data_IF_461510999358
#
_entry.id   IF_461510999358
#
_cell.length_a   1.000
_cell.length_b   1.000
_cell.length_c   1.000
_cell.angle_alpha   90.00
_cell.angle_beta   90.00
_cell.angle_gamma   90.00
#
_symmetry.space_group_name_H-M   'P 1'
#
loop_
_entity.id
_entity.type
_entity.pdbx_description
1 polymer ?
#
# COMPACT_ATOMS: atom_id res chain seq x y z
N UNK A 1 -16.66 -35.07 45.79
CA UNK A 1 -16.03 -35.23 44.84
C UNK A 1 -16.40 -34.67 43.46
N UNK A 2 -17.50 -35.75 42.67
CA UNK A 2 -18.03 -34.76 41.48
C UNK A 2 -18.36 -33.61 41.50
N UNK A 3 -19.68 -33.45 42.23
CA UNK A 3 -20.41 -31.73 42.76
C UNK A 3 -19.43 -30.67 42.70
N UNK A 4 -17.78 -30.39 43.38
CA UNK A 4 -17.28 -29.67 43.86
C UNK A 4 -16.31 -29.81 42.41
N UNK A 5 -16.01 -30.60 41.85
CA UNK A 5 -15.18 -30.51 40.27
C UNK A 5 -16.24 -29.56 39.08
N UNK A 6 -17.83 -30.27 39.40
CA UNK A 6 -18.48 -29.49 38.70
C UNK A 6 -18.56 -28.11 38.86
N UNK A 7 -18.67 -28.08 40.14
CA UNK A 7 -18.79 -26.19 40.39
C UNK A 7 -17.40 -25.69 39.76
N UNK A 8 -16.30 -26.13 39.99
CA UNK A 8 -14.79 -25.60 39.85
C UNK A 8 -15.45 -25.17 38.11
N UNK A 9 -15.64 -25.91 37.09
CA UNK A 9 -15.93 -26.41 35.69
C UNK A 9 -16.90 -25.31 35.38
N UNK A 10 -17.56 -24.82 36.66
CA UNK A 10 -18.75 -23.70 35.98
C UNK A 10 -18.31 -22.66 36.23
N UNK A 11 -17.55 -22.43 37.57
CA UNK A 11 -16.51 -20.87 37.45
C UNK A 11 -15.97 -20.57 36.72
N UNK A 12 -14.89 -21.70 36.08
CA UNK A 12 -13.67 -21.83 35.08
C UNK A 12 -14.37 -20.77 34.06
N UNK A 13 -15.97 -21.89 33.35
CA UNK A 13 -16.54 -21.07 32.23
C UNK A 13 -17.33 -19.87 32.48
N UNK A 14 -17.36 -19.36 33.34
CA UNK A 14 -17.92 -18.44 33.72
C UNK A 14 -16.65 -17.30 33.09
N UNK A 15 -15.81 -17.43 33.85
CA UNK A 15 -14.60 -16.43 34.10
C UNK A 15 -13.68 -16.46 32.65
N UNK A 16 -14.18 -17.87 31.71
CA UNK A 16 -13.98 -17.55 30.67
C UNK A 16 -14.66 -17.10 29.59
N UNK A 17 -15.77 -16.92 29.78
CA UNK A 17 -16.65 -16.47 29.36
C UNK A 17 -16.67 -14.88 29.49
N UNK A 18 -16.84 -14.35 30.71
CA UNK A 18 -16.04 -12.82 31.03
C UNK A 18 -14.92 -11.97 30.62
N UNK A 19 -13.63 -13.14 30.30
CA UNK A 19 -12.53 -12.53 30.05
C UNK A 19 -12.43 -12.37 28.54
N UNK A 20 -13.81 -13.34 27.56
CA UNK A 20 -13.77 -13.07 25.83
C UNK A 20 -14.74 -11.84 25.78
N UNK A 21 -15.98 -11.52 26.68
CA UNK A 21 -16.61 -10.56 26.66
C UNK A 21 -15.79 -9.24 26.95
N UNK A 22 -14.39 -8.98 27.81
CA UNK A 22 -14.04 -8.35 28.00
C UNK A 22 -13.22 -7.88 27.68
N UNK A 23 -12.56 -8.51 26.68
CA UNK A 23 -11.41 -8.29 25.33
C UNK A 23 -11.68 -8.05 24.15
N UNK A 24 -13.56 -8.25 24.09
CA UNK A 24 -14.42 -8.40 22.99
C UNK A 24 -13.87 -7.31 22.25
N UNK A 25 -13.64 -7.12 21.07
CA UNK A 25 -13.61 -5.60 20.30
C UNK A 25 -14.80 -5.27 20.47
N UNK A 26 -15.24 -3.68 20.80
CA UNK A 26 -16.54 -2.53 20.77
C UNK A 26 -16.13 -1.64 19.87
N UNK A 27 -16.87 -1.21 19.41
CA UNK A 27 -16.98 0.20 18.61
C UNK A 27 -17.41 0.85 19.85
N UNK A 28 -16.38 2.46 20.04
CA UNK A 28 -17.09 3.82 20.78
C UNK A 28 -16.41 4.63 20.57
N UNK A 29 -16.95 5.57 20.45
CA UNK A 29 -16.62 7.34 20.51
C UNK A 29 -16.52 7.74 21.97
N UNK A 30 -15.61 8.27 22.37
CA UNK A 30 -14.96 9.10 23.45
C UNK A 30 -14.40 10.69 23.31
N UNK A 31 -14.80 11.59 24.03
CA UNK A 31 -15.00 12.97 23.78
C UNK A 31 -13.89 12.79 25.33
N UNK A 32 -12.98 13.86 25.53
CA UNK A 32 -12.34 14.60 26.56
C UNK A 32 -11.21 15.54 26.57
N UNK A 33 -10.69 16.00 27.26
CA UNK A 33 -9.87 17.08 27.45
C UNK A 33 -9.02 17.15 27.96
N UNK A 34 -7.77 17.53 27.22
CA UNK A 34 -6.47 17.27 28.12
C UNK A 34 -5.89 19.07 27.90
N UNK A 35 -5.48 19.36 28.92
CA UNK A 35 -5.40 21.05 29.02
C UNK A 35 -6.44 22.23 28.46
N UNK A 36 -6.27 22.60 26.88
CA UNK A 36 -6.18 23.37 25.97
C UNK A 36 -7.06 22.52 24.79
N UNK A 37 -6.47 21.32 24.91
CA UNK A 37 -7.13 20.56 23.81
C UNK A 37 -8.10 19.72 24.12
N UNK A 38 -9.51 19.56 22.77
CA UNK A 38 -10.23 18.98 23.15
C UNK A 38 -10.27 17.96 22.00
N UNK A 39 -10.31 16.66 22.35
CA UNK A 39 -10.09 15.11 21.91
C UNK A 39 -11.14 14.11 21.74
N UNK A 40 -11.07 14.20 20.37
CA UNK A 40 -12.33 12.71 20.03
C UNK A 40 -11.58 11.18 19.53
N UNK A 41 -11.52 10.39 20.66
CA UNK A 41 -11.32 9.18 20.39
C UNK A 41 -12.28 8.04 20.13
N UNK A 42 -11.85 7.58 18.88
CA UNK A 42 -13.04 6.77 17.98
C UNK A 42 -12.14 5.24 17.96
N UNK A 43 -13.03 4.53 18.26
CA UNK A 43 -12.27 2.58 18.02
C UNK A 43 -13.13 1.91 16.78
N UNK A 44 -12.57 2.24 15.78
CA UNK A 44 -13.53 1.60 14.33
C UNK A 44 -13.88 -0.54 14.37
N UNK A 45 -14.50 -0.41 15.32
CA UNK A 45 -14.12 -1.70 15.14
C UNK A 45 -14.16 -2.73 13.95
N UNK A 46 -15.15 -2.44 12.29
CA UNK A 46 -15.28 -3.43 11.76
C UNK A 46 -13.64 -3.44 10.75
N UNK A 47 -13.32 -2.37 10.24
CA UNK A 47 -11.53 -1.70 9.83
C UNK A 47 -10.63 -1.62 10.85
N UNK A 48 -10.75 -2.00 12.05
CA UNK A 48 -9.87 -2.17 13.18
C UNK A 48 -8.80 -1.25 13.14
N UNK A 49 -9.18 -0.07 13.45
CA UNK A 49 -8.01 1.10 13.96
C UNK A 49 -8.90 2.16 14.84
N UNK A 50 -8.12 3.21 15.57
CA UNK A 50 -8.39 4.16 16.46
C UNK A 50 -7.82 5.80 15.20
N UNK A 51 -9.25 6.64 15.60
CA UNK A 51 -8.78 8.03 14.74
C UNK A 51 -8.96 8.97 16.39
N UNK A 52 -8.02 9.77 15.83
CA UNK A 52 -7.98 10.85 17.08
C UNK A 52 -8.45 12.02 15.92
N UNK A 53 -8.74 13.23 16.66
CA UNK A 53 -9.07 14.04 16.01
C UNK A 53 -9.69 15.26 17.68
N UNK A 54 -7.78 16.29 17.46
CA UNK A 54 -7.42 17.00 18.52
C UNK A 54 -7.49 18.31 17.89
N UNK A 55 -8.72 18.99 18.96
CA UNK A 55 -8.66 20.74 18.27
C UNK A 55 -8.02 21.22 19.39
N UNK A 56 -7.30 22.45 18.41
CA UNK A 56 -6.44 22.87 18.97
C UNK A 56 -5.99 24.63 18.12
N UNK A 57 -6.91 25.64 19.03
CA UNK A 57 -7.64 26.86 18.71
C UNK A 57 -8.17 26.64 17.79
N UNK A 58 -7.75 27.25 16.24
CA UNK A 58 -8.99 27.38 15.24
C UNK A 58 -8.50 26.17 14.51
N UNK A 59 -7.84 24.87 14.91
CA UNK A 59 -7.07 23.94 13.92
C UNK A 59 -8.27 22.48 14.56
N UNK A 60 -7.98 21.68 13.34
CA UNK A 60 -8.17 20.31 13.76
C UNK A 60 -7.26 18.98 12.97
N UNK A 61 -6.52 18.84 14.26
CA UNK A 61 -5.37 17.87 13.86
C UNK A 61 -6.14 16.16 13.88
N UNK A 62 -5.35 15.48 12.97
CA UNK A 62 -6.10 14.04 12.92
C UNK A 62 -4.81 13.04 12.60
N UNK A 63 -4.96 11.79 13.52
CA UNK A 63 -4.24 10.81 13.55
C UNK A 63 -4.87 9.65 13.43
N UNK A 64 -4.45 8.52 12.74
CA UNK A 64 -4.99 6.89 12.66
C UNK A 64 -3.88 6.17 13.51
N UNK A 65 -4.37 5.20 13.59
CA UNK A 65 -3.31 4.21 14.28
C UNK A 65 -3.97 2.97 14.37
N UNK A 66 -3.47 1.95 13.81
CA UNK A 66 -4.11 0.34 13.62
C UNK A 66 -3.54 -0.57 14.36
N UNK A 67 -2.98 -0.02 15.87
CA UNK A 67 -2.71 -0.84 17.05
C UNK A 67 -3.96 -1.84 17.88
N UNK A 68 -3.47 -3.02 18.00
CA UNK A 68 -4.41 -4.17 18.57
C UNK A 68 -5.37 -3.25 19.08
N UNK A 69 -6.65 -4.02 19.53
CA UNK A 69 -7.63 -3.36 20.38
C UNK A 69 -7.54 -3.20 21.93
N UNK A 70 -7.48 -2.07 22.71
CA UNK A 70 -7.39 -1.84 24.16
C UNK A 70 -8.88 -1.81 24.39
N UNK A 71 -9.51 -2.50 25.75
CA UNK A 71 -10.61 -1.98 26.90
C UNK A 71 -10.19 -0.44 27.22
N UNK A 72 -8.54 -0.19 27.44
CA UNK A 72 -8.47 1.36 27.85
C UNK A 72 -8.84 2.70 27.24
N UNK A 73 -9.03 3.52 27.75
CA UNK A 73 -9.72 4.30 26.91
C UNK A 73 -9.15 5.74 27.40
N UNK A 74 -9.44 6.85 26.84
CA UNK A 74 -8.68 7.90 27.02
C UNK A 74 -6.82 7.50 27.04
N UNK A 75 -6.48 7.12 25.29
CA UNK A 75 -5.51 6.85 25.04
C UNK A 75 -4.03 7.84 24.92
N UNK A 76 -4.63 8.79 24.58
CA UNK A 76 -3.82 10.20 24.57
C UNK A 76 -3.52 10.57 26.14
N UNK A 77 -2.19 10.83 26.95
CA UNK A 77 -2.25 10.96 27.85
C UNK A 77 -2.09 12.74 28.05
N UNK A 78 -0.69 12.80 27.31
CA UNK A 78 -0.64 14.37 27.47
C UNK A 78 -0.30 15.03 25.50
N UNK A 79 -0.27 16.20 25.20
CA UNK A 79 -0.22 16.33 23.93
C UNK A 79 0.92 17.44 24.44
N UNK A 80 2.14 17.73 23.71
CA UNK A 80 3.50 18.80 23.26
C UNK A 80 3.00 19.38 22.13
N UNK A 81 3.18 21.15 21.85
CA UNK A 81 3.15 21.79 20.95
C UNK A 81 4.99 22.17 20.87
N UNK A 82 5.32 21.56 19.47
CA UNK A 82 6.62 22.46 19.08
C UNK A 82 5.95 23.46 18.42
N UNK A 83 6.64 24.73 18.51
CA UNK A 83 7.00 25.63 17.56
C UNK A 83 7.87 26.07 17.08
N UNK A 84 7.98 26.25 15.44
CA UNK A 84 9.62 26.91 15.35
C UNK A 84 9.08 27.34 13.76
N UNK A 85 9.19 28.86 13.71
CA UNK A 85 8.82 29.36 12.22
C UNK A 85 7.83 29.03 12.22
N UNK A 86 7.12 29.63 12.39
CA UNK A 86 4.79 29.27 12.51
C UNK A 86 4.76 27.72 12.01
N UNK A 87 5.86 27.01 12.34
CA UNK A 87 4.80 25.65 12.45
C UNK A 87 4.37 25.31 13.62
N UNK A 88 3.20 25.01 13.54
CA UNK A 88 2.69 24.00 15.00
C UNK A 88 2.61 22.55 14.76
N UNK A 89 3.22 21.74 15.49
CA UNK A 89 3.32 20.55 15.55
C UNK A 89 2.77 20.51 16.97
N UNK A 90 2.14 19.09 16.75
CA UNK A 90 1.40 17.94 18.01
C UNK A 90 2.31 17.09 18.26
N UNK A 91 2.81 16.44 19.31
CA UNK A 91 3.63 15.36 19.75
C UNK A 91 2.63 14.93 20.86
N UNK A 92 2.32 13.69 20.95
CA UNK A 92 1.75 12.83 21.79
C UNK A 92 2.10 11.64 22.85
N UNK A 93 2.20 11.95 24.04
CA UNK A 93 2.86 11.33 25.44
C UNK A 93 1.23 10.33 25.08
N UNK A 94 1.36 8.90 24.93
CA UNK A 94 0.38 7.73 24.37
C UNK A 94 0.30 6.32 25.56
N UNK A 95 -0.51 5.78 25.82
CA UNK A 95 -0.63 4.53 25.91
C UNK A 95 -1.41 3.67 25.82
N UNK A 96 -0.82 2.40 25.29
CA UNK A 96 -0.56 0.97 24.44
C UNK A 96 -1.27 1.47 22.44
N UNK A 97 -1.25 2.61 22.85
CA UNK A 97 -0.97 2.76 21.33
C UNK A 97 0.08 3.80 21.05
N UNK A 98 0.66 3.95 19.67
CA UNK A 98 1.67 4.88 19.48
C UNK A 98 1.09 5.61 18.11
N UNK A 99 1.37 6.85 18.38
CA UNK A 99 1.39 8.15 17.42
C UNK A 99 1.99 8.42 16.88
N UNK A 100 2.03 9.17 15.53
CA UNK A 100 2.73 9.85 14.72
C UNK A 100 2.47 11.14 15.04
N UNK A 101 3.50 12.05 15.16
CA UNK A 101 3.72 13.93 15.04
C UNK A 101 2.63 14.56 13.92
N UNK A 102 2.02 15.40 13.90
CA UNK A 102 1.25 16.07 13.01
C UNK A 102 1.15 17.57 13.25
N UNK A 103 1.62 18.46 11.68
CA UNK A 103 1.83 19.87 12.33
C UNK A 103 1.05 20.58 11.03
N UNK A 104 0.46 21.58 10.96
CA UNK A 104 -0.05 22.43 10.80
C UNK A 104 0.83 23.82 10.69
N UNK A 105 0.94 24.89 8.93
CA UNK A 105 1.49 25.95 9.51
C UNK A 105 0.45 26.95 8.45
N UNK A 106 0.20 28.12 8.63
CA UNK A 106 -0.57 28.99 7.81
C UNK A 106 -1.01 28.84 6.82
N UNK A 107 -0.83 27.65 5.99
CA UNK A 107 -1.34 27.13 4.10
C UNK A 107 -1.80 25.79 4.65
N UNK A 108 -1.01 24.66 5.15
CA UNK A 108 -1.13 23.34 4.80
C UNK A 108 -1.04 22.40 6.24
N UNK A 109 -1.85 21.43 6.12
CA UNK A 109 -1.08 20.34 7.05
C UNK A 109 -0.04 19.41 6.40
N UNK A 110 0.79 19.19 7.67
CA UNK A 110 2.10 18.51 7.23
C UNK A 110 2.59 17.43 8.06
N UNK A 111 3.21 16.26 7.64
CA UNK A 111 3.93 15.50 8.16
C UNK A 111 5.59 16.11 8.92
N UNK A 112 6.03 15.77 9.91
CA UNK A 112 6.66 16.19 10.62
C UNK A 112 8.14 14.82 9.89
N UNK A 113 8.81 15.48 8.32
CA UNK A 113 9.71 14.81 7.77
C UNK A 113 11.44 15.08 7.64
N UNK A 114 12.45 14.34 8.60
CA UNK A 114 13.64 15.03 8.45
C UNK A 114 14.13 14.66 6.68
N UNK A 115 14.97 15.72 6.57
CA UNK A 115 15.79 15.34 5.37
C UNK A 115 16.62 13.99 5.39
N UNK A 116 16.46 13.48 5.10
CA UNK A 116 16.86 12.13 5.34
C UNK A 116 17.94 12.04 3.59
N UNK A 117 19.18 12.82 3.54
CA UNK A 117 20.11 12.27 2.46
C UNK A 117 20.37 11.00 1.88
N UNK A 118 20.61 10.56 0.69
CA UNK A 118 21.12 9.42 0.61
C UNK A 118 21.88 8.94 0.60
N UNK A 119 21.80 7.60 1.53
CA UNK A 119 23.33 6.90 2.31
C UNK A 119 23.35 5.77 1.66
N UNK A 120 24.56 5.44 0.38
CA UNK A 120 25.22 4.63 -0.07
C UNK A 120 25.34 3.47 0.67
N UNK A 121 24.41 2.27 0.63
CA UNK A 121 25.06 0.99 1.53
C UNK A 121 26.11 0.24 0.16
N UNK A 122 25.37 -0.23 -0.68
CA UNK A 122 25.87 -1.03 -1.63
C UNK A 122 25.34 -0.76 -3.06
N UNK A 123 25.91 -1.52 -4.13
CA UNK A 123 25.25 -1.32 -5.59
C UNK A 123 25.17 -2.65 -6.00
N UNK A 124 24.20 -2.79 -7.05
CA UNK A 124 23.93 -3.86 -7.66
C UNK A 124 23.69 -3.53 -9.36
N UNK A 125 24.57 -3.95 -10.24
CA UNK A 125 24.84 -3.49 -11.68
C UNK A 125 24.78 -1.80 -11.54
N UNK A 126 23.60 -0.96 -12.10
CA UNK A 126 23.67 0.57 -11.97
C UNK A 126 23.30 0.94 -11.01
N UNK A 127 22.24 0.16 -9.82
CA UNK A 127 21.91 0.86 -8.97
C UNK A 127 22.31 0.87 -8.08
N UNK A 128 22.27 2.14 -7.09
CA UNK A 128 22.46 2.26 -5.81
C UNK A 128 21.37 1.94 -4.72
N UNK A 129 21.91 1.44 -4.05
CA UNK A 129 21.21 1.08 -2.92
C UNK A 129 21.62 1.72 -1.28
N UNK A 130 20.81 2.13 -0.63
CA UNK A 130 20.57 2.90 0.34
C UNK A 130 19.95 1.59 1.28
N UNK A 131 18.31 1.31 1.19
CA UNK A 131 17.80 0.39 1.85
C UNK A 131 17.03 -0.40 1.24
N UNK A 132 16.51 -1.76 2.22
CA UNK A 132 15.49 -2.34 1.49
C UNK A 132 14.20 -2.92 2.28
N UNK A 133 14.31 -2.56 3.46
CA UNK A 133 13.79 -2.57 4.51
C UNK A 133 13.27 -4.40 4.31
N UNK A 134 13.98 -5.42 3.99
CA UNK A 134 13.05 -6.58 3.86
C UNK A 134 12.16 -6.98 3.03
N UNK A 135 12.00 -6.15 2.55
CA UNK A 135 11.26 -6.05 0.74
C UNK A 135 11.69 -6.70 -0.16
N UNK A 136 11.45 -7.73 -1.32
CA UNK A 136 11.72 -7.50 -2.72
C UNK A 136 11.23 -6.45 -3.83
N UNK A 137 12.65 -6.30 -4.35
CA UNK A 137 12.67 -5.26 -5.70
C UNK A 137 12.39 -6.48 -6.74
N UNK A 138 12.03 -6.18 -7.90
CA UNK A 138 12.27 -6.45 -9.10
C UNK A 138 12.19 -4.86 -10.15
N UNK A 139 13.40 -4.78 -10.36
CA UNK A 139 13.57 -3.64 -11.15
C UNK A 139 13.85 -3.61 -12.59
N UNK A 140 12.96 -3.14 -13.62
CA UNK A 140 13.29 -3.25 -15.23
C UNK A 140 13.91 -2.61 -15.47
N UNK A 141 15.41 -3.04 -15.88
CA UNK A 141 16.39 -2.59 -16.85
C UNK A 141 16.53 -2.15 -18.28
N UNK A 142 14.89 -2.48 -18.67
CA UNK A 142 15.09 -2.43 -20.34
C UNK A 142 15.40 -3.69 -21.30
N UNK A 143 16.27 -4.45 -20.08
CA UNK A 143 16.68 -5.89 -20.81
C UNK A 143 16.48 -7.06 -19.88
N UNK A 144 16.56 -7.01 -18.43
CA UNK A 144 16.46 -7.57 -17.27
C UNK A 144 15.64 -6.89 -16.51
N UNK A 145 15.03 -8.06 -15.54
CA UNK A 145 14.31 -7.42 -14.21
C UNK A 145 15.85 -7.76 -13.21
N UNK A 146 16.14 -6.87 -12.62
CA UNK A 146 16.97 -6.88 -11.48
C UNK A 146 16.46 -7.37 -10.18
N UNK A 147 16.54 -8.25 -9.38
CA UNK A 147 16.31 -8.95 -8.32
C UNK A 147 16.91 -8.32 -7.59
N UNK A 148 16.51 -7.60 -6.27
CA UNK A 148 16.78 -7.09 -4.96
C UNK A 148 16.33 -7.47 -3.73
N UNK A 149 16.81 -8.24 -3.00
CA UNK A 149 16.34 -8.58 -1.37
C UNK A 149 17.51 -8.21 -0.38
N UNK A 150 17.47 -8.35 0.70
CA UNK A 150 18.41 -8.21 1.70
C UNK A 150 19.17 -10.15 1.59
N UNK A 151 19.16 -10.83 0.68
CA UNK A 151 19.44 -12.17 1.13
C UNK A 151 20.14 -12.72 0.08
N UNK A 152 19.59 -11.99 -1.37
CA UNK A 152 20.16 -12.39 -2.70
C UNK A 152 19.72 -11.33 -3.88
N UNK A 153 21.02 -11.42 -4.47
CA UNK A 153 21.08 -10.43 -5.77
C UNK A 153 21.48 -11.27 -7.30
N UNK A 154 20.66 -11.02 -7.84
CA UNK A 154 20.02 -11.59 -8.81
C UNK A 154 19.59 -11.08 -9.94
N UNK A 155 20.13 -11.41 -11.44
CA UNK A 155 18.56 -10.91 -12.47
C UNK A 155 17.95 -11.71 -13.25
N UNK A 156 16.91 -11.25 -13.78
CA UNK A 156 15.47 -12.59 -14.49
C UNK A 156 15.87 -11.89 -15.86
N UNK A 157 16.37 -13.00 -16.62
CA UNK A 157 16.48 -12.04 -18.75
C UNK A 157 15.06 -13.02 -18.72
N UNK A 158 14.09 -12.05 -20.00
CA UNK A 158 13.17 -13.29 -19.98
C UNK A 158 13.14 -13.02 -21.72
N UNK A 159 13.50 -11.85 -22.16
CA UNK A 159 13.47 -11.67 -23.65
C UNK A 159 14.76 -11.57 -24.30
N UNK A 160 14.87 -11.89 -25.78
CA UNK A 160 16.07 -12.02 -26.47
C UNK A 160 16.05 -10.38 -26.95
N UNK A 161 15.27 -9.70 -26.85
CA UNK A 161 15.49 -7.77 -27.74
C UNK A 161 15.21 -6.90 -25.92
N UNK A 162 16.12 -5.52 -26.45
CA UNK A 162 15.66 -4.58 -25.09
C UNK A 162 13.75 -4.32 -25.58
N UNK A 163 13.59 -3.96 -24.36
CA UNK A 163 11.83 -3.40 -24.57
C UNK A 163 12.07 -2.63 -23.13
N UNK A 164 11.65 -1.44 -24.02
CA UNK A 164 11.66 0.16 -23.48
C UNK A 164 10.38 0.26 -22.52
N UNK A 165 9.43 -0.54 -22.71
CA UNK A 165 8.09 -0.13 -22.22
C UNK A 165 7.00 -1.68 -21.74
N UNK A 166 6.94 -1.98 -20.31
CA UNK A 166 6.35 -2.96 -20.24
C UNK A 166 4.82 -2.15 -19.99
N UNK A 167 3.72 -2.45 -21.18
CA UNK A 167 2.58 -1.53 -20.98
C UNK A 167 1.51 -2.27 -20.16
N UNK A 168 1.52 -3.37 -20.64
CA UNK A 168 0.79 -4.50 -20.05
C UNK A 168 1.75 -5.75 -18.76
N UNK A 169 1.61 -5.09 -17.50
CA UNK A 169 2.16 -6.39 -16.81
C UNK A 169 1.43 -5.50 -14.75
N UNK A 170 1.29 -6.80 -14.35
CA UNK A 170 0.97 -6.58 -12.88
C UNK A 170 1.67 -7.58 -12.00
N UNK A 171 1.39 -6.80 -11.07
CA UNK A 171 1.91 -7.64 -9.65
C UNK A 171 0.28 -8.59 -8.98
N UNK A 172 0.54 -9.67 -8.32
CA UNK A 172 -0.28 -9.96 -7.39
C UNK A 172 0.49 -11.64 -6.88
N UNK A 173 0.06 -10.99 -5.27
CA UNK A 173 0.34 -11.89 -4.14
C UNK A 173 1.80 -11.73 -4.06
N UNK A 174 2.70 -12.61 -4.61
CA UNK A 174 4.39 -12.42 -4.47
C UNK A 174 4.71 -12.81 -5.92
N UNK A 175 4.02 -12.38 -6.84
CA UNK A 175 4.13 -12.79 -8.37
C UNK A 175 4.19 -11.58 -9.26
N UNK A 176 4.65 -11.40 -9.88
CA UNK A 176 4.76 -10.09 -10.86
C UNK A 176 4.19 -11.60 -12.45
N UNK A 177 3.21 -10.65 -13.12
CA UNK A 177 3.12 -11.52 -14.21
C UNK A 177 2.85 -10.46 -15.79
N UNK A 178 4.05 -10.83 -16.61
CA UNK A 178 4.79 -10.35 -17.41
C UNK A 178 4.21 -11.29 -19.08
N UNK A 179 3.43 -10.45 -19.69
CA UNK A 179 3.53 -11.24 -21.16
C UNK A 179 5.03 -11.12 -21.61
N UNK A 180 4.49 -12.26 -22.46
CA UNK A 180 5.83 -12.73 -23.55
C UNK A 180 6.18 -11.03 -24.86
N UNK A 181 7.16 -10.26 -24.45
CA UNK A 181 6.86 -9.10 -25.30
C UNK A 181 8.41 -9.20 -26.48
N UNK A 182 8.79 -10.67 -26.63
CA UNK A 182 9.31 -10.81 -27.72
C UNK A 182 8.51 -11.07 -28.59
N UNK A 183 7.26 -11.26 -28.45
CA UNK A 183 6.11 -11.47 -29.17
C UNK A 183 5.74 -10.06 -29.81
N UNK A 184 4.91 -10.14 -31.26
CA UNK A 184 4.76 -8.85 -31.24
C UNK A 184 3.14 -8.28 -30.91
N UNK A 185 2.63 -7.44 -30.84
CA UNK A 185 0.96 -7.48 -30.95
C UNK A 185 0.08 -7.76 -29.85
N UNK A 186 0.55 -9.26 -29.83
CA UNK A 186 -0.28 -10.63 -29.44
C UNK A 186 0.80 -11.34 -28.06
N UNK A 187 0.20 -11.59 -27.15
CA UNK A 187 0.60 -12.43 -26.34
C UNK A 187 -0.03 -13.76 -26.07
N UNK A 188 0.66 -14.82 -26.30
CA UNK A 188 0.28 -16.09 -26.57
C UNK A 188 0.76 -17.27 -24.54
N UNK A 189 1.78 -16.42 -24.44
CA UNK A 189 2.69 -16.86 -22.82
C UNK A 189 2.65 -15.65 -22.37
N UNK A 190 2.84 -15.85 -20.78
CA UNK A 190 2.91 -14.71 -19.46
C UNK A 190 4.21 -15.44 -18.82
N UNK A 191 4.93 -14.52 -18.72
CA UNK A 191 6.02 -15.42 -17.72
C UNK A 191 5.56 -15.06 -15.93
N UNK A 192 5.74 -15.88 -15.28
CA UNK A 192 4.99 -16.07 -13.62
C UNK A 192 6.28 -15.46 -12.77
N UNK A 193 7.17 -14.48 -12.49
CA UNK A 193 8.05 -14.33 -11.94
C UNK A 193 7.85 -14.24 -10.30
N UNK A 194 8.39 -15.41 -9.39
CA UNK A 194 8.28 -15.48 -8.34
C UNK A 194 9.20 -14.60 -7.67
N UNK A 195 8.81 -13.53 -7.00
CA UNK A 195 9.37 -12.41 -5.93
C UNK A 195 9.71 -13.25 -4.80
N UNK A 196 9.84 -14.22 -4.15
CA UNK A 196 10.11 -15.09 -3.01
C UNK A 196 11.98 -15.58 -3.36
N UNK A 197 11.70 -16.04 -4.42
CA UNK A 197 13.01 -17.43 -4.69
C UNK A 197 13.38 -16.21 -6.74
N UNK A 198 13.01 -15.30 -6.87
CA UNK A 198 13.49 -14.93 -8.47
C UNK A 198 13.13 -16.42 -9.70
N UNK A 199 12.36 -17.23 -9.30
CA UNK A 199 12.25 -18.71 -9.92
C UNK A 199 10.84 -17.69 -11.02
N UNK A 200 11.07 -17.83 -12.41
CA UNK A 200 10.27 -18.14 -13.64
C UNK A 200 9.51 -19.57 -13.79
N UNK A 201 8.06 -19.10 -14.39
CA UNK A 201 7.10 -20.13 -14.43
C UNK A 201 6.40 -19.51 -15.59
N UNK A 202 6.33 -20.63 -16.70
CA UNK A 202 5.44 -20.06 -18.14
C UNK A 202 3.80 -20.83 -17.67
N UNK A 203 3.55 -19.41 -18.65
CA UNK A 203 1.87 -19.47 -18.49
C UNK A 203 1.53 -19.46 -19.81
N UNK A 204 1.05 -20.65 -20.21
CA UNK A 204 0.65 -20.46 -21.81
C UNK A 204 -1.00 -20.06 -21.39
N UNK A 205 -1.33 -19.20 -22.37
CA UNK A 205 -2.51 -18.44 -22.60
C UNK A 205 -3.32 -19.55 -24.08
N UNK A 206 -4.25 -20.24 -23.40
CA UNK A 206 -5.41 -20.52 -24.72
C UNK A 206 -6.09 -18.95 -25.26
N UNK A 207 -5.96 -18.12 -24.90
CA UNK A 207 -7.09 -17.24 -25.35
C UNK A 207 -5.34 -16.26 -26.07
N UNK A 208 -5.30 -15.74 -26.93
CA UNK A 208 -4.30 -14.50 -26.75
C UNK A 208 -4.88 -13.26 -26.59
N UNK A 209 -3.59 -12.62 -26.12
CA UNK A 209 -3.97 -11.29 -25.34
C UNK A 209 -3.51 -9.84 -26.42
N UNK A 210 -4.26 -9.15 -26.54
CA UNK A 210 -3.30 -7.71 -27.67
C UNK A 210 -2.93 -6.87 -26.37
N UNK A 211 -1.61 -6.21 -27.10
CA UNK A 211 -0.54 -5.58 -26.41
C UNK A 211 -1.25 -3.86 -25.49
N UNK A 212 -2.45 -4.13 -25.91
CA UNK A 212 -3.04 -2.68 -25.59
C UNK A 212 -4.14 -2.45 -24.60
N UNK A 213 -4.51 -3.81 -23.61
CA UNK A 213 -5.09 -4.88 -22.85
C UNK A 213 -4.70 -4.15 -21.49
N UNK A 214 -5.33 -3.90 -20.66
CA UNK A 214 -5.07 -3.08 -18.93
C UNK A 214 -5.56 -4.20 -18.57
N UNK A 215 -5.09 -4.30 -17.04
CA UNK A 215 -5.32 -4.50 -16.43
C UNK A 215 -6.35 -4.14 -15.37
N UNK A 216 -7.52 -4.93 -15.07
CA UNK A 216 -8.59 -4.38 -14.04
C UNK A 216 -8.51 -4.03 -12.89
N UNK A 217 -7.97 -5.64 -12.24
CA UNK A 217 -6.91 -5.96 -10.95
C UNK A 217 -6.99 -6.69 -10.59
N UNK A 218 -6.62 -7.14 -9.14
CA UNK A 218 -6.82 -8.49 -8.92
C UNK A 218 -7.53 -8.72 -7.34
N UNK A 219 -8.16 -9.73 -7.81
CA UNK A 219 -8.96 -10.62 -6.59
C UNK A 219 -8.82 -12.04 -6.12
N UNK A 220 -7.93 -12.07 -4.82
CA UNK A 220 -7.79 -13.54 -4.23
C UNK A 220 -6.51 -13.69 -5.61
N UNK A 221 -6.61 -15.07 -5.75
CA UNK A 221 -5.86 -15.92 -6.56
C UNK A 221 -5.67 -15.75 -8.30
N UNK A 222 -6.54 -14.45 -8.76
CA UNK A 222 -6.86 -13.94 -9.60
C UNK A 222 -6.63 -12.51 -10.34
N UNK A 223 -5.95 -12.39 -11.27
CA UNK A 223 -5.76 -10.78 -11.92
C UNK A 223 -6.96 -11.07 -13.10
N UNK A 224 -7.11 -9.98 -13.20
CA UNK A 224 -8.39 -9.82 -14.19
C UNK A 224 -8.34 -8.67 -15.59
N UNK A 225 -8.38 -8.59 -16.64
CA UNK A 225 -7.67 -7.48 -17.11
C UNK A 225 -8.75 -7.72 -18.46
N UNK A 226 -9.00 -6.43 -19.42
CA UNK A 226 -9.55 -6.34 -20.14
C UNK A 226 -8.76 -5.80 -21.83
N UNK A 227 -9.52 -7.10 -22.33
CA UNK A 227 -8.62 -6.43 -23.95
C UNK A 227 -9.34 -5.74 -24.61
N UNK A 228 -8.93 -4.96 -24.93
CA UNK A 228 -9.57 -3.56 -26.08
C UNK A 228 -9.65 -3.75 -27.39
N UNK A 229 -9.38 -5.15 -27.75
CA UNK A 229 -9.26 -5.10 -29.51
C UNK A 229 -10.43 -6.48 -29.01
N UNK A 230 -10.23 -7.12 -28.51
CA UNK A 230 -11.47 -8.40 -28.52
C UNK A 230 -12.83 -8.01 -27.50
N UNK A 231 -12.60 -6.66 -27.24
CA UNK A 231 -13.28 -6.03 -26.42
C UNK A 231 -14.44 -7.30 -25.31
N UNK A 232 -13.33 -7.55 -24.49
CA UNK A 232 -13.48 -9.07 -23.89
C UNK A 232 -12.58 -8.85 -22.51
N UNK A 233 -13.51 -9.12 -21.38
CA UNK A 233 -12.30 -9.10 -20.03
C UNK A 233 -12.04 -10.81 -19.80
N UNK A 234 -11.13 -10.97 -19.45
CA UNK A 234 -10.49 -12.35 -18.85
C UNK A 234 -9.96 -12.06 -17.39
N UNK A 235 -9.74 -13.41 -16.98
CA UNK A 235 -8.70 -13.59 -15.64
C UNK A 235 -7.99 -14.63 -15.78
N UNK A 236 -6.78 -14.20 -15.26
CA UNK A 236 -5.79 -15.54 -15.22
C UNK A 236 -5.85 -15.69 -13.86
N UNK A 237 -6.33 -17.77 -13.50
CA UNK A 237 -6.21 -18.07 -12.51
C UNK A 237 -4.90 -18.57 -12.38
N UNK A 238 -4.12 -18.15 -10.95
CA UNK A 238 -2.84 -18.88 -11.05
C UNK A 238 -2.67 -20.14 -10.02
N UNK A 239 -3.91 -20.19 -9.81
CA UNK A 239 -3.78 -21.76 -8.72
C UNK A 239 -3.79 -22.61 -10.04
N UNK A 240 -5.14 -22.13 -11.07
CA UNK A 240 -5.19 -23.39 -12.02
C UNK A 240 -4.30 -23.48 -13.32
N UNK A 241 -3.28 -22.05 -13.42
CA UNK A 241 -2.29 -22.10 -14.18
C UNK A 241 -3.31 -21.51 -15.54
N UNK A 242 -4.59 -21.07 -15.35
CA UNK A 242 -5.49 -20.86 -16.89
C UNK A 242 -5.90 -19.55 -17.00
N UNK A 243 -6.39 -19.15 -18.38
CA UNK A 243 -6.78 -17.79 -18.67
C UNK A 243 -8.38 -17.97 -18.81
N UNK A 244 -9.57 -17.56 -18.09
CA UNK A 244 -10.59 -17.37 -19.00
C UNK A 244 -11.29 -16.09 -19.08
N UNK A 245 -12.23 -16.17 -19.88
CA UNK A 245 -13.63 -15.29 -20.04
C UNK A 245 -14.24 -14.88 -18.68
N UNK A 246 -14.30 -13.64 -18.35
CA UNK A 246 -15.76 -13.13 -17.91
C UNK A 246 -16.43 -12.19 -18.46
N UNK A 247 -17.67 -11.94 -17.60
CA UNK A 247 -18.36 -10.54 -17.73
C UNK A 247 -17.89 -9.51 -17.46
N UNK A 248 -18.69 -8.64 -18.05
CA UNK A 248 -17.94 -7.34 -17.98
C UNK A 248 -18.60 -6.64 -16.17
N UNK A 249 -17.36 -7.00 -15.63
CA UNK A 249 -17.89 -6.61 -13.93
C UNK A 249 -16.48 -6.10 -13.74
N UNK A 250 -16.87 -5.02 -12.73
CA UNK A 250 -15.38 -4.65 -11.82
C UNK A 250 -15.71 -4.83 -10.04
N UNK A 251 -14.64 -4.95 -9.51
CA UNK A 251 -14.48 -4.81 -8.38
C UNK A 251 -14.56 -3.48 -7.42
N UNK A 252 -15.75 -3.24 -6.92
CA UNK A 252 -16.05 -1.66 -5.79
C UNK A 252 -16.21 -2.25 -4.55
N UNK A 253 -15.02 -2.03 -3.52
CA UNK A 253 -14.73 -1.91 -2.44
C UNK A 253 -15.58 -3.18 -1.81
N UNK A 254 -14.76 -4.52 -2.47
CA UNK A 254 -15.32 -5.64 -2.23
C UNK A 254 -16.26 -6.47 -2.73
N UNK A 255 -17.08 -5.75 -4.02
CA UNK A 255 -18.46 -5.95 -4.02
C UNK A 255 -18.52 -6.26 -5.67
N UNK A 256 -18.58 -6.60 -6.13
CA UNK A 256 -18.84 -7.21 -7.80
C UNK A 256 -20.04 -6.27 -8.26
N UNK A 257 -19.85 -5.72 -8.85
CA UNK A 257 -20.75 -4.53 -10.11
C UNK A 257 -20.58 -5.03 -11.93
N UNK A 258 -21.80 -5.09 -11.86
CA UNK A 258 -21.75 -5.38 -13.31
C UNK A 258 -21.66 -3.84 -14.01
N UNK A 259 -20.76 -3.92 -15.12
CA UNK A 259 -20.32 -2.88 -16.11
C UNK A 259 -21.16 -2.81 -17.55
N UNK A 260 -21.59 -1.65 -17.91
CA UNK A 260 -21.03 -1.95 -19.71
C UNK A 260 -19.88 -1.95 -20.27
N UNK A 261 -19.89 -2.73 -21.53
CA UNK A 261 -18.38 -2.48 -22.52
C UNK A 261 -18.32 -1.45 -22.90
N UNK A 262 -18.91 -0.19 -22.86
CA UNK A 262 -18.50 1.04 -23.09
C UNK A 262 -17.11 1.84 -22.60
N UNK A 263 -18.16 1.35 -20.89
CA UNK A 263 -17.46 2.24 -19.47
C UNK A 263 -15.97 1.89 -19.77
N UNK A 264 -16.11 0.02 -19.91
CA UNK A 264 -14.92 -0.19 -19.81
C UNK A 264 -13.63 0.34 -20.71
N UNK A 265 -14.09 0.34 -21.82
CA UNK A 265 -13.45 0.77 -23.21
C UNK A 265 -12.84 2.07 -23.27
N UNK A 266 -14.14 3.50 -22.88
CA UNK A 266 -13.62 4.65 -22.68
C UNK A 266 -13.08 5.31 -21.25
N UNK A 267 -13.39 4.75 -20.21
CA UNK A 267 -12.99 5.00 -19.07
C UNK A 267 -11.41 4.18 -18.24
N UNK A 268 -11.15 3.26 -19.22
CA UNK A 268 -9.65 2.34 -18.77
C UNK A 268 -10.16 1.84 -16.85
N UNK A 269 -11.53 1.45 -16.65
CA UNK A 269 -11.88 1.43 -15.12
C UNK A 269 -11.29 0.15 -14.47
N UNK A 270 -10.36 0.66 -13.56
CA UNK A 270 -9.80 -0.15 -12.32
C UNK A 270 -10.81 -0.67 -11.47
N UNK A 271 -10.32 -1.85 -10.21
CA UNK A 271 -10.84 -2.45 -9.18
C UNK A 271 -10.55 -0.87 -8.42
N UNK A 272 -11.65 -1.11 -7.27
CA UNK A 272 -11.21 0.08 -6.57
C UNK A 272 -11.62 -0.65 -4.96
N UNK A 273 -10.28 -0.65 -4.09
CA UNK A 273 -10.82 -0.63 -2.38
C UNK A 273 -11.44 0.77 -1.92
N UNK A 274 -12.10 0.64 -0.32
CA UNK A 274 -12.28 1.24 0.46
C UNK A 274 -10.58 1.44 1.07
N UNK A 275 -10.22 2.62 0.69
CA UNK A 275 -8.48 2.79 1.73
C UNK A 275 -9.42 3.17 2.82
N UNK A 276 -8.70 3.49 4.11
CA UNK A 276 -8.94 4.47 5.01
C UNK A 276 -8.12 5.52 4.98
N UNK A 277 -7.09 5.61 4.58
CA UNK A 277 -5.97 6.47 4.26
C UNK A 277 -5.42 6.24 3.16
N UNK A 278 -5.33 7.47 2.36
CA UNK A 278 -4.69 7.04 0.26
C UNK A 278 -3.66 7.75 0.23
N UNK A 279 -2.95 7.84 -0.60
CA UNK A 279 -2.08 8.65 -0.95
C UNK A 279 -2.27 9.11 -2.43
N UNK A 280 -2.10 10.80 -2.64
CA UNK A 280 -2.33 10.94 -3.92
C UNK A 280 -1.11 12.31 -4.58
N UNK A 281 -0.75 12.36 -5.55
CA UNK A 281 -0.14 13.64 -6.06
C UNK A 281 -1.11 14.75 -6.91
N UNK A 282 -0.63 15.68 -5.94
CA UNK A 282 -1.33 16.83 -6.63
C UNK A 282 -0.47 17.92 -6.60
N UNK A 283 -0.19 18.67 -8.42
CA UNK A 283 0.74 19.47 -8.67
C UNK A 283 1.99 19.02 -7.72
N UNK A 284 2.44 18.23 -8.64
CA UNK A 284 3.94 17.52 -8.08
C UNK A 284 4.71 17.40 -6.60
N UNK A 285 3.37 17.69 -5.81
CA UNK A 285 3.17 16.92 -4.35
C UNK A 285 2.80 15.75 -3.49
N UNK A 286 3.31 15.34 -2.87
CA UNK A 286 2.24 14.09 -2.35
C UNK A 286 1.92 14.36 -1.29
N UNK A 287 0.96 13.82 -1.10
CA UNK A 287 -0.41 14.08 0.27
C UNK A 287 -0.85 12.93 0.84
N UNK A 288 -0.82 12.86 1.60
CA UNK A 288 -1.94 11.65 2.32
C UNK A 288 -2.79 12.47 3.35
N UNK A 289 -4.06 11.32 2.76
CA UNK A 289 -5.53 11.68 3.72
C UNK A 289 -6.40 10.80 3.68
N UNK A 290 -6.53 10.93 5.17
CA UNK A 290 -7.68 10.47 6.27
C UNK A 290 -9.10 10.98 5.61
N UNK A 291 -9.25 12.13 6.32
CA UNK A 291 -10.17 13.44 6.35
C UNK A 291 -9.44 14.35 5.94
N UNK A 292 -8.12 15.05 7.26
CA UNK A 292 -7.39 16.08 6.40
C UNK A 292 -6.79 15.80 5.28
N UNK A 293 -6.31 16.38 3.98
CA UNK A 293 -4.81 16.33 3.78
C UNK A 293 -3.70 17.00 4.03
N UNK A 294 -2.53 16.03 4.43
CA UNK A 294 -1.17 15.82 4.87
C UNK A 294 -0.18 16.41 3.61
N UNK A 295 0.54 17.04 3.13
CA UNK A 295 1.66 17.42 2.89
C UNK A 295 2.82 16.12 3.27
N UNK A 296 3.20 15.25 2.17
CA UNK A 296 4.38 14.09 2.43
C UNK A 296 5.86 14.81 2.33
N UNK A 297 5.58 15.44 1.41
CA UNK A 297 7.05 16.14 0.75
C UNK A 297 6.26 16.54 -0.98
N UNK A 298 7.33 17.59 -1.27
CA UNK A 298 7.49 17.94 -2.49
C UNK A 298 8.22 17.38 -3.50
N UNK A 299 8.15 17.46 -5.00
CA UNK A 299 8.54 17.27 -6.53
C UNK A 299 9.11 15.87 -6.47
N UNK A 300 7.36 15.26 -6.21
CA UNK A 300 7.12 13.82 -6.53
C UNK A 300 6.81 13.22 -7.88
N UNK A 301 7.54 12.85 -8.88
CA UNK A 301 6.99 12.59 -10.06
C UNK A 301 5.81 11.13 -10.19
N UNK A 302 5.90 9.95 -8.99
CA UNK A 302 5.34 9.09 -9.33
C UNK A 302 4.87 8.45 -7.88
N UNK A 303 3.65 7.86 -7.42
CA UNK A 303 3.48 6.66 -6.47
C UNK A 303 3.92 5.21 -7.34
N UNK A 304 4.84 4.62 -6.42
CA UNK A 304 4.94 3.47 -7.81
C UNK A 304 3.66 2.31 -6.38
N UNK A 305 4.33 2.29 -5.00
CA UNK A 305 3.38 1.41 -4.04
C UNK A 305 2.60 1.83 -2.98
N UNK A 306 1.62 1.62 -2.88
CA UNK A 306 1.00 1.78 -1.73
C UNK A 306 0.95 0.63 -0.72
N UNK A 307 0.76 0.51 0.54
CA UNK A 307 0.46 -0.47 1.31
C UNK A 307 0.22 0.10 2.88
N UNK A 308 -0.96 0.12 3.46
CA UNK A 308 -1.24 0.47 4.43
C UNK A 308 -1.20 2.21 4.55
N UNK A 309 -0.60 2.59 5.41
CA UNK A 309 0.36 3.77 5.69
C UNK A 309 1.60 3.77 5.24
N UNK A 310 1.82 3.03 4.23
CA UNK A 310 3.61 2.91 3.81
C UNK A 310 3.18 3.83 2.34
N UNK A 311 3.80 4.46 1.76
CA UNK A 311 3.84 5.27 0.52
C UNK A 311 5.16 4.65 -0.21
N UNK A 312 5.48 3.88 -1.02
CA UNK A 312 6.68 4.09 -2.05
C UNK A 312 6.71 5.00 -3.57
N UNK A 313 7.10 6.10 -3.51
CA UNK A 313 7.30 7.02 -4.74
C UNK A 313 9.08 7.49 -5.44
N UNK A 314 8.66 7.86 -6.52
CA UNK A 314 9.86 8.47 -7.02
C UNK A 314 10.03 10.16 -7.01
N UNK A 315 11.01 10.57 -6.25
CA UNK A 315 11.38 11.92 -6.57
C UNK A 315 13.02 12.25 -7.45
N UNK A 316 12.42 12.48 -8.36
CA UNK A 316 13.92 12.50 -9.57
C UNK A 316 14.35 11.22 -10.14
N UNK A 317 15.12 10.60 -9.35
CA UNK A 317 15.99 9.53 -10.14
C UNK A 317 16.30 8.48 -8.67
N UNK A 318 15.34 8.94 -7.62
CA UNK A 318 15.46 7.61 -6.07
C UNK A 318 13.82 7.79 -5.96
N UNK A 319 13.88 6.17 -5.37
CA UNK A 319 12.95 5.61 -4.98
C UNK A 319 12.87 6.04 -3.84
N UNK A 320 11.35 6.36 -3.04
CA UNK A 320 11.48 6.24 -1.40
C UNK A 320 10.71 6.22 -0.85
N UNK A 321 11.06 5.85 0.27
CA UNK A 321 9.76 5.11 1.62
C UNK A 321 9.25 6.31 2.19
N UNK A 322 7.90 6.02 2.76
CA UNK A 322 7.62 7.54 3.60
C UNK A 322 6.46 6.38 4.41
N UNK A 323 6.49 6.46 5.68
CA UNK A 323 5.43 6.16 6.71
C UNK A 323 5.42 7.61 7.51
N UNK A 324 3.85 7.85 8.48
CA UNK A 324 3.94 8.64 9.26
C UNK A 324 4.75 8.57 10.65
N UNK A 325 4.90 6.99 11.13
CA UNK A 325 5.77 7.06 12.04
C UNK A 325 7.50 6.89 12.14
N UNK A 326 7.83 6.56 10.81
CA UNK A 326 9.26 6.95 10.55
C UNK A 326 9.84 7.75 9.66
N UNK A 327 8.98 8.58 9.06
CA UNK A 327 9.39 9.79 7.93
C UNK A 327 9.55 9.08 6.97
N UNK A 328 10.51 10.35 5.87
CA UNK A 328 10.57 9.62 4.85
C UNK A 328 12.11 9.23 4.51
N UNK A 329 12.55 7.86 3.86
CA UNK A 329 13.70 7.69 4.13
C UNK A 329 13.78 7.24 2.20
N UNK A 330 15.63 7.58 1.71
CA UNK A 330 15.60 6.74 0.07
C UNK A 330 16.14 5.72 0.55
N UNK A 331 15.56 4.99 -0.75
CA UNK A 331 15.87 3.52 -0.78
C UNK A 331 16.69 3.25 -1.89
N UNK A 332 16.76 3.60 -2.73
CA UNK A 332 17.12 3.02 -4.29
C UNK A 332 17.72 4.09 -5.52
N UNK A 333 18.41 4.12 -5.51
CA UNK A 333 18.91 5.68 -6.94
C UNK A 333 19.22 4.72 -7.93
N UNK A 334 18.91 5.20 -8.84
CA UNK A 334 19.35 4.98 -10.66
C UNK A 334 18.56 5.77 -11.46
N UNK A 335 19.79 6.28 -12.39
CA UNK A 335 19.40 7.54 -13.21
C UNK A 335 18.30 7.35 -14.36
N UNK A 336 17.96 6.28 -14.74
CA UNK A 336 17.09 6.15 -15.46
C UNK A 336 15.34 6.84 -14.99
N UNK A 337 15.31 6.58 -13.91
CA UNK A 337 13.96 6.58 -13.52
C UNK A 337 13.61 7.90 -13.51
N UNK A 338 14.89 9.21 -13.78
CA UNK A 338 14.06 10.74 -14.00
C UNK A 338 13.95 10.80 -15.57
N UNK A 339 13.81 9.52 -16.51
CA UNK A 339 13.32 10.01 -17.81
C UNK A 339 11.98 8.65 -18.00
N UNK A 340 12.11 7.84 -17.40
CA UNK A 340 11.16 6.55 -17.13
C UNK A 340 10.90 5.70 -15.99
N UNK A 341 9.83 6.12 -15.34
CA UNK A 341 10.14 5.38 -14.20
C UNK A 341 8.87 4.56 -14.05
N UNK A 342 7.79 4.06 -15.88
CA UNK A 342 6.48 3.91 -15.47
C UNK A 342 6.63 2.41 -15.72
N UNK A 343 5.91 1.19 -14.88
CA UNK A 343 6.06 -0.05 -15.08
C UNK A 343 7.41 -0.53 -14.52
N UNK A 344 8.50 0.19 -13.75
CA UNK A 344 9.87 -0.03 -13.83
C UNK A 344 10.12 -0.98 -12.54
N UNK A 345 9.40 -0.32 -11.46
CA UNK A 345 9.53 -0.71 -9.74
C UNK A 345 8.21 -1.57 -9.57
N UNK A 346 8.65 -2.82 -9.33
CA UNK A 346 8.02 -3.63 -8.62
C UNK A 346 8.22 -4.15 -7.25
N UNK A 347 7.66 -3.87 -5.88
CA UNK A 347 7.93 -3.97 -4.84
C UNK A 347 6.99 -4.82 -3.76
N UNK A 348 7.50 -6.07 -3.62
CA UNK A 348 6.70 -7.36 -2.38
C UNK A 348 6.84 -7.43 -0.85
#
# INVERSE_FOLDING_TARGET
MKKLRNLILFLILIFCIFLFFFFYPHHYKLEYEIDNFNIIEEYHKKAKYYSFKIKYEDNTYEVINKSKYTNKRKLIKDITVNESNLDHCLSFDTTHVNLYNVCKNDKEYFYETKDNKFNKNDSYKNIEIGNLFNKTYLLWNYHEFIYLNNKKKTTISLFNKDIYNLNLITSINNFLLVPDYDQNYKFDKIYMINSNNAKVKDFNLRYELYFDSYFLGNYKNRSYLYDQKQEQVFYLDLKKNEIYKAGYKVLINGKWETITNQKLKNNKLTFTNEEIFTYFIKNNKLYGKYENEYLVTDNVSKIIKTEDMDVYYIKKDTLYHFNPYSGETPLLKYSEWNFNNTNMIFIF
#
